data_IF_768293314584
#
_entry.id   IF_768293314584
#
_cell.length_a   1.000
_cell.length_b   1.000
_cell.length_c   1.000
_cell.angle_alpha   90.00
_cell.angle_beta   90.00
_cell.angle_gamma   90.00
#
_symmetry.space_group_name_H-M   'P 1'
#
loop_
_entity.id
_entity.type
_entity.pdbx_description
1 polymer ?
#
# COMPACT_ATOMS: atom_id res chain seq x y z
N UNK A 1 47.44 -22.83 0.14
CA UNK A 1 47.49 -22.18 -1.35
C UNK A 1 46.11 -22.43 -1.68
N UNK A 2 44.87 -21.44 -1.60
CA UNK A 2 43.90 -21.77 -2.00
C UNK A 2 43.13 -20.23 -1.34
N UNK A 3 43.63 -19.33 -1.41
CA UNK A 3 42.90 -18.33 -0.59
C UNK A 3 42.42 -17.12 -2.02
N UNK A 4 42.80 -17.42 -3.33
CA UNK A 4 42.21 -16.05 -4.50
C UNK A 4 41.28 -16.52 -5.48
N UNK A 5 40.82 -17.95 -5.44
CA UNK A 5 40.14 -17.85 -6.93
C UNK A 5 38.75 -18.73 -6.52
N UNK A 6 37.98 -18.61 -5.35
CA UNK A 6 36.55 -18.24 -5.59
C UNK A 6 36.00 -17.58 -5.11
N UNK A 7 35.20 -16.67 -6.64
CA UNK A 7 33.71 -16.16 -6.79
C UNK A 7 32.83 -16.08 -5.72
N UNK A 8 32.10 -15.28 -5.51
CA UNK A 8 31.16 -15.73 -4.24
C UNK A 8 29.74 -16.47 -4.99
N UNK A 9 30.25 -18.04 -4.98
CA UNK A 9 29.03 -19.17 -5.19
C UNK A 9 28.16 -18.97 -4.10
N UNK A 10 26.81 -18.45 -4.63
CA UNK A 10 25.77 -17.87 -3.87
C UNK A 10 25.23 -18.78 -2.74
N UNK A 11 25.67 -20.46 -2.56
CA UNK A 11 25.64 -21.52 -1.88
C UNK A 11 26.49 -22.05 -1.03
N UNK A 12 27.01 -21.62 0.08
CA UNK A 12 27.72 -22.40 1.30
C UNK A 12 28.08 -23.60 1.37
N UNK A 13 26.74 -24.28 0.78
CA UNK A 13 26.54 -25.37 1.09
C UNK A 13 27.22 -26.57 -0.39
N UNK A 14 27.17 -25.85 -1.00
CA UNK A 14 27.81 -26.35 -2.60
C UNK A 14 29.45 -26.02 -2.44
N UNK A 15 30.06 -25.53 -1.48
CA UNK A 15 31.30 -24.99 -1.12
C UNK A 15 31.67 -26.05 -0.12
N UNK A 16 30.41 -26.70 0.57
CA UNK A 16 31.15 -27.67 1.50
C UNK A 16 31.05 -29.16 0.85
N UNK A 17 30.27 -28.96 -0.13
CA UNK A 17 30.57 -30.42 -0.45
C UNK A 17 31.80 -30.57 -1.69
N UNK A 18 32.31 -29.52 -1.99
CA UNK A 18 33.45 -29.40 -2.89
C UNK A 18 34.62 -29.70 -1.84
N UNK A 19 34.70 -29.10 -0.66
CA UNK A 19 35.71 -28.90 0.76
C UNK A 19 35.24 -30.38 1.20
N UNK A 20 34.53 -31.30 1.15
CA UNK A 20 34.74 -32.66 1.25
C UNK A 20 34.97 -33.53 0.12
N UNK A 21 34.59 -33.00 -0.52
CA UNK A 21 35.43 -33.99 -1.93
C UNK A 21 36.50 -33.86 -1.93
N UNK A 22 37.17 -32.47 -1.95
CA UNK A 22 38.85 -32.47 -1.47
C UNK A 22 39.52 -33.10 -0.56
N UNK A 23 38.96 -33.47 0.39
CA UNK A 23 39.22 -33.81 1.70
C UNK A 23 39.67 -35.44 1.28
N UNK A 24 38.55 -36.03 1.01
CA UNK A 24 38.35 -37.44 1.01
C UNK A 24 38.69 -38.15 -0.18
N UNK A 25 39.05 -37.62 -1.63
CA UNK A 25 39.33 -38.08 -2.97
C UNK A 25 38.41 -38.48 -3.48
N UNK A 26 38.24 -38.85 -4.85
CA UNK A 26 37.37 -38.88 -5.76
C UNK A 26 36.25 -40.46 -5.25
N UNK A 27 36.77 -40.75 -4.23
CA UNK A 27 35.63 -42.20 -3.82
C UNK A 27 34.75 -42.10 -2.75
N UNK A 28 33.95 -40.83 -2.48
CA UNK A 28 32.74 -40.28 -1.83
C UNK A 28 31.88 -39.81 -2.89
N UNK A 29 30.89 -40.61 -3.46
CA UNK A 29 29.80 -40.06 -4.24
C UNK A 29 28.71 -39.72 -3.10
N UNK A 30 29.41 -38.38 -3.26
CA UNK A 30 28.17 -36.86 -2.75
C UNK A 30 27.12 -37.24 -4.22
N UNK A 31 25.63 -36.53 -3.35
CA UNK A 31 24.73 -35.83 -3.88
C UNK A 31 23.71 -35.38 -3.04
N UNK A 32 24.18 -33.99 -3.52
CA UNK A 32 23.32 -32.85 -2.87
C UNK A 32 21.98 -31.78 -4.25
N UNK A 33 20.99 -31.87 -3.74
CA UNK A 33 20.26 -31.21 -4.23
C UNK A 33 19.79 -29.86 -3.98
N UNK A 34 21.08 -29.64 -2.79
CA UNK A 34 21.10 -28.09 -2.29
C UNK A 34 19.99 -27.84 -1.06
N UNK A 35 19.50 -28.93 -0.84
CA UNK A 35 19.05 -28.88 0.28
C UNK A 35 19.70 -29.63 1.58
N UNK A 36 20.45 -30.83 1.31
CA UNK A 36 21.01 -32.19 2.27
C UNK A 36 22.10 -32.42 1.74
N UNK A 37 23.08 -32.90 2.10
CA UNK A 37 24.43 -33.57 1.74
C UNK A 37 23.95 -34.79 2.29
N UNK A 38 24.11 -35.96 1.46
CA UNK A 38 23.57 -37.26 1.69
C UNK A 38 25.09 -38.42 1.07
N UNK A 39 25.35 -38.98 2.34
CA UNK A 39 26.35 -39.70 2.15
C UNK A 39 25.75 -41.30 1.56
N UNK A 40 25.70 -41.35 0.50
CA UNK A 40 25.66 -42.91 -0.64
C UNK A 40 25.77 -43.76 0.07
N UNK A 41 25.84 -44.86 1.23
CA UNK A 41 26.16 -45.79 1.38
C UNK A 41 26.10 -46.98 0.38
N UNK A 42 27.37 -47.18 0.06
CA UNK A 42 27.41 -47.97 -1.27
C UNK A 42 26.47 -48.71 -1.85
N UNK A 43 26.27 -49.13 -2.97
CA UNK A 43 25.29 -50.33 -3.26
C UNK A 43 24.92 -51.56 -2.97
N UNK A 44 24.36 -52.13 -2.76
CA UNK A 44 24.13 -53.42 -1.96
C UNK A 44 24.61 -54.62 -3.22
N UNK A 45 25.72 -55.17 -2.38
CA UNK A 45 26.46 -55.92 -3.63
C UNK A 45 25.53 -57.11 -4.37
N UNK A 46 26.24 -57.26 -5.59
CA UNK A 46 25.16 -58.18 -6.18
C UNK A 46 24.90 -59.45 -5.44
N UNK A 47 23.81 -60.58 -5.90
CA UNK A 47 23.23 -61.39 -5.39
C UNK A 47 24.20 -62.83 -5.42
N UNK A 48 25.02 -63.23 -4.71
CA UNK A 48 25.75 -64.45 -5.14
C UNK A 48 24.88 -65.58 -6.23
N UNK A 49 25.78 -66.13 -7.17
CA UNK A 49 25.02 -66.96 -8.01
C UNK A 49 24.77 -68.19 -7.67
N UNK A 50 23.44 -68.44 -8.24
CA UNK A 50 22.48 -69.40 -7.33
C UNK A 50 23.35 -71.07 -7.68
N UNK A 51 23.11 -71.48 -6.27
CA UNK A 51 24.03 -73.46 -6.81
C UNK A 51 22.92 -73.88 -7.52
N UNK A 52 23.29 -74.95 -8.25
CA UNK A 52 22.75 -76.16 -9.04
C UNK A 52 21.41 -77.06 -8.39
N UNK A 53 21.19 -76.70 -8.87
CA UNK A 53 19.58 -77.78 -8.18
C UNK A 53 20.11 -78.94 -8.29
N UNK A 54 20.16 -79.82 -6.77
CA UNK A 54 20.16 -80.98 -6.63
C UNK A 54 18.62 -82.28 -7.28
N UNK A 55 18.83 -83.15 -7.40
CA UNK A 55 17.33 -84.03 -7.44
C UNK A 55 16.84 -84.44 -6.33
N UNK A 56 15.98 -84.26 -5.50
CA UNK A 56 14.64 -84.16 -4.84
C UNK A 56 15.82 -84.75 -3.43
N UNK A 57 16.16 -83.83 -2.07
CA UNK A 57 16.31 -84.07 -0.76
C UNK A 57 17.32 -83.19 -0.15
N UNK A 58 16.44 -83.02 0.86
CA UNK A 58 17.32 -81.80 1.52
C UNK A 58 17.92 -80.18 1.22
N UNK A 59 17.72 -79.17 1.99
CA UNK A 59 17.60 -78.14 1.61
C UNK A 59 18.85 -77.59 1.19
N UNK A 60 18.89 -77.17 0.48
CA UNK A 60 20.57 -77.06 -0.11
C UNK A 60 21.14 -75.54 0.82
N UNK A 61 22.36 -75.80 1.35
CA UNK A 61 23.16 -74.88 2.06
C UNK A 61 23.08 -73.54 1.76
N UNK A 62 22.68 -72.59 2.84
CA UNK A 62 22.73 -70.90 2.41
C UNK A 62 24.22 -70.04 2.14
N UNK A 63 23.85 -69.98 0.57
CA UNK A 63 25.11 -69.35 0.34
C UNK A 63 25.94 -67.47 1.43
N UNK A 64 27.07 -68.22 0.93
CA UNK A 64 28.19 -67.20 2.14
C UNK A 64 27.84 -65.98 1.91
N UNK A 65 27.61 -65.33 3.08
CA UNK A 65 27.14 -63.92 3.08
C UNK A 65 28.17 -62.56 2.11
N UNK A 66 27.84 -62.01 1.18
CA UNK A 66 28.64 -61.11 0.73
C UNK A 66 29.60 -60.36 1.64
N UNK A 67 31.25 -59.52 1.62
CA UNK A 67 31.51 -58.96 2.61
C UNK A 67 30.75 -57.95 3.24
N UNK A 68 31.21 -57.04 4.64
CA UNK A 68 30.49 -56.34 4.46
C UNK A 68 30.79 -54.88 4.18
N UNK A 69 29.50 -54.35 3.66
CA UNK A 69 30.16 -52.92 2.47
C UNK A 69 30.91 -51.82 3.80
N UNK A 70 31.88 -51.14 3.13
CA UNK A 70 32.65 -50.36 3.96
C UNK A 70 31.90 -49.36 4.86
N UNK A 71 32.16 -49.09 6.04
CA UNK A 71 31.27 -47.91 7.28
C UNK A 71 31.93 -47.01 6.82
N UNK A 72 31.33 -45.46 6.31
CA UNK A 72 31.62 -44.34 6.38
C UNK A 72 32.29 -43.83 7.01
N UNK A 73 33.52 -43.49 6.77
CA UNK A 73 34.58 -43.05 7.29
C UNK A 73 34.35 -42.11 8.81
N UNK A 74 34.95 -42.67 9.90
CA UNK A 74 34.32 -42.19 11.24
C UNK A 74 35.62 -41.32 11.45
N UNK A 75 36.57 -40.51 10.70
CA UNK A 75 36.77 -39.13 10.95
C UNK A 75 36.25 -38.25 10.26
N UNK A 76 35.47 -38.30 10.27
CA UNK A 76 34.32 -37.05 9.64
C UNK A 76 33.32 -36.56 9.87
N UNK A 77 32.75 -35.60 10.72
CA UNK A 77 32.25 -34.79 11.39
C UNK A 77 31.90 -33.83 10.53
N UNK A 78 29.98 -33.81 10.05
CA UNK A 78 29.91 -32.53 9.81
C UNK A 78 28.71 -32.16 10.92
N UNK A 79 28.54 -30.59 11.31
CA UNK A 79 27.77 -29.91 12.27
C UNK A 79 27.25 -28.67 12.36
N UNK A 80 26.28 -28.43 12.25
CA UNK A 80 25.45 -26.82 11.72
C UNK A 80 25.87 -26.33 13.49
N UNK A 81 26.83 -24.95 13.63
CA UNK A 81 26.64 -24.28 14.47
C UNK A 81 26.23 -22.92 14.28
N UNK A 82 24.81 -22.45 14.61
CA UNK A 82 24.32 -20.63 14.24
C UNK A 82 24.87 -21.11 12.20
N UNK A 83 25.30 -19.74 12.33
CA UNK A 83 25.51 -19.92 10.92
C UNK A 83 26.66 -19.95 10.45
N UNK A 84 27.21 -21.15 10.74
CA UNK A 84 28.35 -22.22 10.24
C UNK A 84 27.90 -23.31 10.46
N UNK A 85 29.02 -23.72 9.02
CA UNK A 85 28.92 -25.54 9.17
C UNK A 85 29.97 -25.79 9.43
N UNK A 86 30.55 -26.59 9.93
CA UNK A 86 31.81 -27.32 10.90
C UNK A 86 32.21 -28.63 10.42
N UNK A 87 32.84 -28.51 9.51
CA UNK A 87 33.42 -30.31 9.00
C UNK A 87 34.75 -30.67 10.00
N UNK A 88 34.46 -31.36 10.59
CA UNK A 88 35.86 -32.36 11.62
C UNK A 88 36.10 -33.11 10.69
N UNK A 89 37.65 -33.32 9.77
CA UNK A 89 37.96 -34.30 9.33
C UNK A 89 39.88 -34.58 9.78
N UNK A 90 40.01 -35.61 10.56
CA UNK A 90 40.76 -36.25 10.89
C UNK A 90 41.44 -35.33 12.36
N UNK A 91 40.64 -34.81 12.39
CA UNK A 91 41.33 -33.63 13.73
C UNK A 91 41.30 -32.44 13.61
N UNK A 92 41.24 -32.32 12.10
CA UNK A 92 41.30 -30.49 11.18
C UNK A 92 39.80 -30.31 11.48
N UNK A 93 39.60 -28.66 12.07
CA UNK A 93 38.13 -27.92 11.67
C UNK A 93 38.52 -26.80 11.01
N UNK A 94 37.31 -27.54 9.85
CA UNK A 94 36.78 -26.34 8.80
C UNK A 94 35.62 -25.76 9.12
N UNK A 95 35.48 -24.07 9.01
CA UNK A 95 34.55 -23.90 9.30
C UNK A 95 34.16 -22.67 7.81
N UNK A 96 32.76 -23.17 8.10
CA UNK A 96 32.26 -22.53 6.36
C UNK A 96 31.21 -21.62 6.84
N UNK A 97 31.12 -19.80 6.19
CA UNK A 97 29.98 -19.78 6.88
C UNK A 97 28.49 -20.27 5.69
N UNK A 98 27.42 -20.32 6.71
CA UNK A 98 26.58 -20.86 6.42
C UNK A 98 26.04 -19.31 5.05
N UNK A 99 25.78 -19.53 4.13
CA UNK A 99 25.67 -18.13 2.97
C UNK A 99 24.20 -17.51 4.14
N UNK A 100 24.14 -16.15 4.34
CA UNK A 100 23.07 -15.66 4.17
C UNK A 100 21.92 -16.07 3.85
N UNK A 101 21.02 -16.33 4.73
CA UNK A 101 19.66 -16.94 3.95
C UNK A 101 19.12 -15.80 3.24
N UNK A 102 18.84 -16.39 1.53
CA UNK A 102 18.48 -16.00 0.87
C UNK A 102 17.13 -14.65 1.09
N UNK A 103 17.43 -13.37 0.61
CA UNK A 103 16.12 -12.57 1.06
C UNK A 103 14.76 -12.54 0.16
N UNK A 104 14.22 -12.88 0.79
CA UNK A 104 12.62 -13.45 -0.44
C UNK A 104 11.53 -12.64 0.32
N UNK A 105 10.77 -12.82 -0.68
CA UNK A 105 9.10 -12.33 -0.41
C UNK A 105 8.21 -12.97 -1.30
N UNK A 106 7.42 -13.02 -0.30
CA UNK A 106 6.58 -14.22 -0.80
C UNK A 106 5.52 -13.50 -1.23
N UNK A 107 4.57 -14.26 -2.64
CA UNK A 107 3.10 -13.90 -2.90
C UNK A 107 2.23 -14.62 -3.48
N UNK A 108 0.86 -14.58 -3.04
CA UNK A 108 0.28 -16.02 -3.13
C UNK A 108 -1.14 -15.61 -3.76
N UNK A 109 -1.85 -15.71 -4.67
CA UNK A 109 -2.51 -14.87 -5.45
C UNK A 109 -4.24 -16.07 -5.60
N UNK A 110 -5.43 -15.51 -6.36
CA UNK A 110 -6.21 -16.10 -6.21
C UNK A 110 -6.33 -16.58 -7.59
N UNK A 111 -5.45 -15.96 -8.59
CA UNK A 111 -5.77 -16.37 -10.10
C UNK A 111 -5.10 -17.73 -10.27
N UNK A 112 -5.76 -18.48 -11.45
CA UNK A 112 -5.40 -19.70 -12.19
C UNK A 112 -3.80 -19.91 -12.59
N UNK A 113 -3.05 -20.66 -11.80
CA UNK A 113 -1.26 -21.10 -13.07
C UNK A 113 -1.77 -20.96 -14.52
N UNK A 114 -1.17 -20.09 -15.02
CA UNK A 114 -1.03 -19.59 -16.59
C UNK A 114 -2.05 -18.16 -16.34
N UNK A 115 -2.53 -17.46 -15.59
CA UNK A 115 -2.79 -16.22 -15.77
C UNK A 115 -1.75 -15.50 -15.58
N UNK A 116 -1.66 -14.30 -15.51
CA UNK A 116 -1.15 -13.14 -15.64
C UNK A 116 -0.90 -12.30 -14.24
N UNK A 117 0.02 -12.02 -13.63
CA UNK A 117 0.09 -10.88 -12.34
C UNK A 117 1.27 -9.95 -12.97
N UNK A 118 1.28 -8.56 -12.59
CA UNK A 118 1.84 -7.74 -13.00
C UNK A 118 2.54 -7.32 -11.81
N UNK A 119 4.24 -7.33 -11.78
CA UNK A 119 5.02 -6.72 -11.15
C UNK A 119 5.84 -5.53 -11.40
N UNK A 120 6.46 -4.41 -10.83
CA UNK A 120 7.40 -3.51 -10.75
C UNK A 120 7.72 -3.87 -9.81
N UNK A 121 9.33 -4.36 -9.94
CA UNK A 121 10.58 -4.12 -9.25
C UNK A 121 11.37 -3.09 -9.04
N UNK A 122 11.94 -2.76 -7.91
CA UNK A 122 13.56 -1.53 -8.74
C UNK A 122 14.00 -2.34 -7.07
N UNK A 123 15.61 -2.02 -7.40
CA UNK A 123 16.51 -2.36 -6.15
C UNK A 123 17.69 -1.04 -6.73
N UNK A 124 18.77 -1.44 -5.73
CA UNK A 124 19.78 -0.32 -5.85
C UNK A 124 20.82 -1.43 -6.77
N UNK A 125 21.60 -0.72 -7.35
CA UNK A 125 21.97 -1.37 -8.75
C UNK A 125 23.18 -2.16 -8.39
N UNK A 126 23.58 -2.47 -7.59
CA UNK A 126 24.48 -3.35 -6.93
C UNK A 126 23.80 -5.06 -6.67
N UNK A 127 22.51 -4.86 -6.07
CA UNK A 127 21.56 -5.75 -5.67
C UNK A 127 20.84 -6.53 -7.26
N UNK A 128 20.66 -5.60 -7.99
CA UNK A 128 19.90 -6.34 -9.49
C UNK A 128 19.89 -7.38 -9.79
N UNK A 129 21.49 -7.54 -10.11
CA UNK A 129 21.80 -8.95 -10.93
C UNK A 129 21.36 -10.04 -10.13
N UNK A 130 21.31 -9.99 -8.73
CA UNK A 130 21.11 -11.28 -7.52
C UNK A 130 19.36 -11.32 -7.83
N UNK A 131 18.56 -10.31 -8.37
CA UNK A 131 17.04 -10.49 -8.23
C UNK A 131 16.22 -11.19 -9.15
N UNK A 132 15.33 -12.12 -9.07
CA UNK A 132 14.57 -13.08 -9.74
C UNK A 132 13.25 -13.59 -9.04
N UNK A 133 12.39 -13.87 -9.81
CA UNK A 133 11.26 -14.38 -9.27
C UNK A 133 10.87 -16.25 -10.02
N UNK A 134 10.67 -16.93 -8.77
CA UNK A 134 10.88 -18.30 -8.90
C UNK A 134 8.81 -18.20 -9.22
N UNK A 135 8.41 -18.13 -10.40
CA UNK A 135 7.04 -18.26 -10.79
C UNK A 135 6.27 -19.57 -11.18
N UNK A 136 7.13 -20.71 -10.89
CA UNK A 136 6.45 -21.98 -10.57
C UNK A 136 6.48 -22.48 -8.85
N UNK A 137 7.57 -21.96 -8.11
CA UNK A 137 7.53 -22.10 -6.67
C UNK A 137 8.26 -23.57 -6.30
N UNK A 138 9.73 -23.58 -7.96
CA UNK A 138 10.25 -25.16 -7.65
C UNK A 138 11.59 -24.86 -7.15
N UNK A 139 11.70 -23.12 -6.91
CA UNK A 139 13.28 -22.92 -5.98
C UNK A 139 14.37 -22.91 -6.61
N UNK A 140 14.16 -22.82 -7.84
CA UNK A 140 15.56 -22.91 -8.93
C UNK A 140 15.08 -21.68 -9.89
N UNK A 141 15.87 -21.23 -10.59
CA UNK A 141 15.63 -19.75 -11.39
C UNK A 141 15.95 -21.06 -13.02
N UNK A 142 14.69 -20.38 -13.29
CA UNK A 142 14.06 -20.88 -14.91
C UNK A 142 14.19 -20.22 -15.79
N UNK A 143 14.21 -20.27 -16.96
CA UNK A 143 14.31 -19.61 -18.27
C UNK A 143 12.88 -18.70 -18.28
N UNK A 144 13.28 -17.15 -17.99
CA UNK A 144 12.03 -16.16 -18.22
C UNK A 144 11.78 -15.48 -16.89
N UNK A 145 12.48 -16.47 -15.55
CA UNK A 145 12.46 -15.58 -14.32
C UNK A 145 13.09 -14.70 -13.76
N UNK A 146 13.89 -14.33 -14.80
CA UNK A 146 14.92 -12.88 -14.36
C UNK A 146 14.31 -12.06 -14.65
N UNK A 147 14.05 -10.79 -13.66
CA UNK A 147 13.53 -9.67 -13.80
C UNK A 147 15.08 -8.77 -14.48
N UNK A 148 14.57 -8.19 -15.92
CA UNK A 148 15.52 -7.35 -16.19
C UNK A 148 14.69 -5.95 -16.74
N UNK A 149 14.11 -5.69 -16.01
CA UNK A 149 13.73 -3.89 -16.30
C UNK A 149 13.41 -3.64 -14.55
N UNK A 150 13.87 -2.96 -14.20
CA UNK A 150 14.07 -2.06 -12.78
C UNK A 150 13.81 -0.74 -12.81
N UNK A 151 13.00 -0.49 -12.44
CA UNK A 151 12.52 1.13 -12.41
C UNK A 151 10.96 1.18 -11.26
N UNK A 152 10.29 2.54 -10.88
CA UNK A 152 9.75 2.84 -9.78
C UNK A 152 8.18 3.54 -10.93
N UNK A 153 8.86 3.75 -12.10
CA UNK A 153 7.34 4.47 -12.61
C UNK A 153 6.34 3.70 -13.63
N UNK A 154 5.19 3.96 -13.72
CA UNK A 154 4.04 3.14 -14.45
C UNK A 154 4.80 2.37 -15.71
N UNK A 155 5.78 2.70 -16.72
CA UNK A 155 6.22 2.19 -18.13
C UNK A 155 6.93 0.99 -17.64
N UNK A 156 7.66 0.52 -16.19
CA UNK A 156 8.10 -0.27 -15.92
C UNK A 156 6.98 -1.98 -15.42
N UNK A 157 6.13 -1.64 -15.57
CA UNK A 157 5.07 -2.94 -14.92
C UNK A 157 5.69 -4.06 -16.25
N UNK A 158 6.14 -5.26 -15.54
CA UNK A 158 6.09 -6.63 -16.10
C UNK A 158 5.19 -7.34 -15.74
N UNK A 159 4.62 -8.39 -16.85
CA UNK A 159 3.39 -9.24 -16.98
C UNK A 159 4.42 -10.40 -17.05
N UNK A 160 3.83 -11.42 -15.80
CA UNK A 160 4.66 -12.43 -15.65
C UNK A 160 3.52 -13.03 -16.01
N UNK A 161 4.07 -14.61 -16.48
CA UNK A 161 2.47 -16.20 -16.66
C UNK A 161 3.01 -16.51 -15.42
N UNK A 162 2.13 -17.13 -14.40
CA UNK A 162 2.10 -17.74 -13.32
C UNK A 162 2.33 -19.29 -13.53
N UNK A 163 2.97 -20.64 -13.19
CA UNK A 163 3.49 -21.22 -12.87
C UNK A 163 3.16 -21.90 -11.53
N UNK A 164 3.06 -20.94 -11.01
CA UNK A 164 2.07 -21.82 -9.44
C UNK A 164 1.28 -20.46 -8.86
N UNK A 165 0.19 -20.34 -7.88
CA UNK A 165 -0.27 -19.78 -7.64
C UNK A 165 0.27 -18.90 -6.13
N UNK A 166 1.47 -19.48 -5.55
CA UNK A 166 2.37 -18.98 -5.00
C UNK A 166 3.72 -18.72 -5.54
N UNK A 167 4.67 -17.05 -5.41
CA UNK A 167 5.66 -16.56 -6.20
C UNK A 167 6.56 -16.01 -5.36
N UNK A 168 7.89 -16.65 -5.78
CA UNK A 168 9.13 -16.21 -4.39
C UNK A 168 9.61 -15.36 -5.65
N UNK A 169 9.82 -13.53 -4.86
CA UNK A 169 10.75 -12.64 -5.46
C UNK A 169 11.90 -13.20 -4.66
N UNK A 170 13.24 -13.35 -5.28
CA UNK A 170 14.52 -13.70 -4.67
C UNK A 170 15.23 -12.38 -4.65
N UNK A 171 15.93 -11.82 -3.84
CA UNK A 171 16.91 -10.91 -3.47
C UNK A 171 16.06 -9.52 -2.88
N UNK A 172 17.17 -8.29 -2.61
CA UNK A 172 16.99 -6.69 -2.25
C UNK A 172 16.35 -6.41 -2.95
N UNK A 173 15.25 -6.04 -2.27
CA UNK A 173 14.31 -4.72 -3.39
C UNK A 173 13.77 -3.92 -2.24
N UNK A 174 14.19 -2.44 -3.17
CA UNK A 174 13.88 -1.26 -2.89
C UNK A 174 12.42 -0.55 -2.67
N UNK A 175 11.89 -1.56 -3.91
CA UNK A 175 10.45 -0.93 -4.81
C UNK A 175 10.10 -1.93 -4.95
N UNK A 176 8.71 -2.21 -4.08
CA UNK A 176 7.23 -3.24 -4.94
C UNK A 176 6.51 -2.62 -5.26
N UNK A 177 6.10 -2.87 -6.19
CA UNK A 177 4.27 -2.94 -6.71
C UNK A 177 4.26 -4.11 -7.40
N UNK A 178 2.67 -4.46 -6.52
CA UNK A 178 2.25 -5.63 -6.80
C UNK A 178 0.52 -5.94 -6.60
N UNK A 179 0.49 -4.48 -7.09
CA UNK A 179 -1.18 -4.38 -7.49
C UNK A 179 -2.22 -5.09 -8.38
N UNK A 180 -3.05 -5.04 -8.02
CA UNK A 180 -4.42 -5.79 -9.23
C UNK A 180 -4.07 -6.92 -9.33
N UNK A 181 -3.53 -7.76 -8.35
CA UNK A 181 -3.06 -9.50 -8.62
C UNK A 181 -4.33 -10.17 -8.36
N UNK A 182 -5.21 -9.69 -7.23
CA UNK A 182 -6.06 -10.54 -6.63
C UNK A 182 -4.75 -11.49 -5.63
N UNK A 183 -4.29 -10.57 -4.94
CA UNK A 183 -3.30 -11.03 -3.95
C UNK A 183 -3.89 -11.88 -2.85
N UNK A 184 -3.59 -12.79 -1.79
CA UNK A 184 -4.74 -13.53 -0.91
C UNK A 184 -3.46 -13.43 0.07
N UNK A 185 -2.28 -13.50 -0.15
CA UNK A 185 -1.27 -13.21 1.00
C UNK A 185 -0.26 -12.73 0.25
N UNK A 186 0.87 -11.61 1.32
CA UNK A 186 1.90 -11.03 0.71
C UNK A 186 2.84 -11.11 1.88
N UNK A 187 3.95 -11.99 2.25
CA UNK A 187 5.16 -11.53 2.88
C UNK A 187 6.04 -11.14 2.36
N UNK A 188 6.81 -9.80 2.92
CA UNK A 188 7.25 -8.57 2.72
C UNK A 188 8.96 -8.92 3.72
N UNK A 189 8.54 -9.77 4.85
CA UNK A 189 9.25 -9.72 6.20
C UNK A 189 10.72 -9.90 6.01
N UNK A 190 10.99 -10.58 5.01
CA UNK A 190 12.61 -10.52 4.72
C UNK A 190 13.39 -9.20 4.40
N UNK A 191 12.58 -8.95 3.54
CA UNK A 191 13.29 -8.07 2.38
C UNK A 191 12.77 -6.31 3.87
N UNK A 192 13.93 -6.29 4.36
CA UNK A 192 14.31 -5.28 5.21
C UNK A 192 14.77 -3.97 4.27
N UNK A 193 15.14 -4.34 3.59
CA UNK A 193 15.93 -2.77 2.30
C UNK A 193 14.21 -2.36 1.67
N UNK A 194 12.87 -2.95 1.82
CA UNK A 194 12.08 -2.16 1.48
C UNK A 194 11.60 -0.45 1.82
N UNK A 195 11.89 0.09 0.78
CA UNK A 195 11.58 1.50 0.85
C UNK A 195 10.50 2.42 0.34
N UNK A 196 9.86 1.25 -0.50
CA UNK A 196 8.30 1.33 -1.34
C UNK A 196 7.95 0.37 -1.78
N UNK A 197 6.56 -0.02 -0.79
CA UNK A 197 5.61 -0.77 -1.40
C UNK A 197 4.39 -0.40 -1.66
N UNK A 198 3.81 -1.02 -2.66
CA UNK A 198 2.01 -0.73 -2.92
C UNK A 198 1.76 -2.17 -3.30
N UNK A 199 0.95 -2.69 -2.87
CA UNK A 199 -0.05 -4.02 -3.48
C UNK A 199 -1.43 -3.45 -3.23
N UNK A 200 -1.73 -2.49 -3.75
CA UNK A 200 -2.56 -1.77 -3.31
C UNK A 200 -4.05 -3.28 -4.62
N UNK A 201 -5.37 -2.86 -4.46
CA UNK A 201 -6.12 -3.19 -5.02
C UNK A 201 -6.17 -5.15 -5.46
N UNK A 202 -6.26 -5.76 -4.26
CA UNK A 202 -5.70 -6.93 -4.00
C UNK A 202 -6.36 -7.38 -2.65
N UNK A 203 -6.31 -8.40 -2.07
CA UNK A 203 -8.16 -9.63 -1.32
C UNK A 203 -6.99 -10.01 -0.27
N UNK A 204 -5.90 -8.69 0.00
CA UNK A 204 -5.27 -8.77 1.47
C UNK A 204 -5.84 -9.08 2.50
N UNK A 205 -6.34 -9.77 3.43
CA UNK A 205 -6.84 -9.66 4.86
C UNK A 205 -5.82 -9.02 6.08
N UNK A 206 -4.49 -9.21 5.94
CA UNK A 206 -3.59 -8.70 6.54
C UNK A 206 -2.09 -8.68 5.96
N UNK A 207 -1.61 -7.49 6.54
CA UNK A 207 -0.17 -7.12 5.86
C UNK A 207 0.62 -6.95 7.25
N UNK A 208 1.77 -7.94 7.19
CA UNK A 208 3.01 -7.02 8.26
C UNK A 208 3.68 -6.85 7.51
N UNK A 209 3.98 -5.22 7.88
CA UNK A 209 5.40 -4.51 7.48
C UNK A 209 6.31 -4.02 8.63
N UNK A 210 6.40 -4.90 9.75
CA UNK A 210 6.99 -4.56 11.53
C UNK A 210 8.43 -4.15 11.17
N UNK A 211 8.83 -5.52 9.67
CA UNK A 211 10.68 -5.53 9.70
C UNK A 211 10.47 -4.61 8.67
N UNK A 212 9.76 -4.04 7.84
CA UNK A 212 10.20 -3.36 6.71
C UNK A 212 10.73 -2.04 7.42
N UNK A 213 11.35 -1.64 8.43
CA UNK A 213 11.55 -0.30 8.57
C UNK A 213 12.06 0.90 8.05
N UNK A 214 12.68 0.64 7.05
CA UNK A 214 12.99 1.51 5.53
C UNK A 214 12.05 2.19 5.12
N UNK A 215 10.69 1.58 5.09
CA UNK A 215 9.28 1.87 4.37
C UNK A 215 9.43 3.46 4.56
N UNK A 216 9.25 4.44 3.37
CA UNK A 216 9.01 5.60 3.79
C UNK A 216 7.62 5.64 2.72
N UNK A 217 7.37 5.30 1.70
CA UNK A 217 5.72 5.24 1.36
C UNK A 217 4.91 3.76 1.18
N UNK A 218 4.08 3.27 2.17
CA UNK A 218 3.34 2.79 1.74
C UNK A 218 1.72 2.63 1.18
N UNK A 219 1.47 1.75 0.38
CA UNK A 219 0.37 2.19 -0.38
C UNK A 219 -0.15 0.60 -0.60
N UNK A 220 -1.41 0.57 0.57
CA UNK A 220 -2.59 -1.10 0.76
C UNK A 220 -3.68 -0.89 0.73
N UNK A 221 -4.28 0.25 -0.30
CA UNK A 221 -5.71 0.72 -0.66
C UNK A 221 -6.46 -0.36 -1.42
N UNK A 222 -7.89 -0.54 -0.88
CA UNK A 222 -8.44 -1.56 -1.90
C UNK A 222 -8.07 -2.68 -1.65
N UNK A 223 -8.16 -3.54 0.16
CA UNK A 223 -7.54 -4.52 0.54
C UNK A 223 -9.07 -4.85 1.63
N UNK A 224 -8.89 -6.15 2.07
CA UNK A 224 -9.78 -6.48 2.92
C UNK A 224 -9.15 -6.42 4.37
N UNK A 225 -8.01 -5.41 4.50
CA UNK A 225 -7.15 -5.50 5.80
C UNK A 225 -8.33 -4.66 7.30
N UNK A 226 -8.61 -5.79 7.95
CA UNK A 226 -9.04 -5.09 9.38
C UNK A 226 -8.15 -4.48 10.37
N UNK A 227 -7.06 -4.76 10.37
CA UNK A 227 -6.10 -4.27 11.08
C UNK A 227 -4.62 -4.06 10.25
N UNK A 228 -3.68 -2.87 10.73
CA UNK A 228 -2.46 -2.63 10.02
C UNK A 228 -1.76 -2.05 10.88
N UNK A 229 -0.27 -2.63 11.46
CA UNK A 229 0.42 -2.32 12.58
C UNK A 229 1.80 -1.17 11.94
N UNK A 230 1.87 -0.06 11.76
CA UNK A 230 2.72 0.78 10.99
C UNK A 230 3.34 1.29 11.76
N UNK A 231 3.73 1.25 13.48
CA UNK A 231 4.39 1.44 14.59
C UNK A 231 6.01 1.85 14.68
N UNK A 232 6.44 0.79 13.34
CA UNK A 232 7.95 0.54 13.25
C UNK A 232 8.15 1.03 12.35
N UNK A 233 7.79 1.58 11.16
CA UNK A 233 7.87 2.17 9.91
C UNK A 233 8.26 3.71 10.37
N UNK A 234 8.72 4.29 11.06
CA UNK A 234 8.89 5.32 11.82
C UNK A 234 10.05 6.41 10.40
N UNK A 235 9.68 5.96 9.15
CA UNK A 235 10.68 6.72 7.99
C UNK A 235 9.56 6.66 7.09
N UNK A 236 7.93 6.44 7.40
CA UNK A 236 7.00 6.20 6.52
C UNK A 236 6.74 8.32 6.15
N UNK A 237 6.64 8.86 5.36
CA UNK A 237 6.28 9.53 4.42
C UNK A 237 4.73 9.90 4.16
N UNK A 238 4.65 8.99 3.63
CA UNK A 238 3.22 8.84 2.57
C UNK A 238 2.26 7.30 3.50
N UNK A 239 1.69 7.12 3.70
CA UNK A 239 0.50 6.11 4.03
C UNK A 239 -0.84 6.43 3.03
N UNK A 240 -1.11 5.32 2.55
CA UNK A 240 -2.59 4.81 1.65
C UNK A 240 -2.86 3.59 2.07
N UNK A 241 -4.10 3.23 2.74
CA UNK A 241 -4.66 2.80 3.45
C UNK A 241 -6.27 2.27 3.28
N UNK A 242 -6.53 3.64 2.63
CA UNK A 242 -7.93 3.76 2.08
C UNK A 242 -8.62 2.18 1.44
N UNK A 243 -10.07 2.36 1.74
CA UNK A 243 -11.11 1.34 1.00
C UNK A 243 -10.35 -0.05 1.89
N UNK A 244 -10.80 0.15 3.15
CA UNK A 244 -10.25 -1.63 3.81
C UNK A 244 -10.94 -1.29 4.98
N UNK A 245 -10.70 -2.39 6.14
CA UNK A 245 -11.85 -2.44 7.24
C UNK A 245 -11.63 -2.58 8.47
N UNK A 246 -10.38 -1.31 8.11
CA UNK A 246 -10.06 -0.64 9.36
C UNK A 246 -10.86 -0.38 10.49
N UNK A 247 -10.73 -0.96 11.99
CA UNK A 247 -11.65 0.29 12.60
C UNK A 247 -10.75 0.56 14.02
N UNK A 248 -9.22 0.48 13.99
CA UNK A 248 -8.19 1.12 14.86
C UNK A 248 -6.77 1.70 13.41
N UNK A 249 -6.15 2.65 13.69
CA UNK A 249 -5.20 2.91 12.99
C UNK A 249 -4.13 4.00 14.07
N UNK A 250 -3.66 3.64 14.50
CA UNK A 250 -1.88 4.29 15.11
C UNK A 250 -0.94 4.62 14.28
N UNK A 251 -0.74 5.87 13.99
CA UNK A 251 -0.07 6.54 13.57
C UNK A 251 1.08 7.50 14.43
N UNK A 252 0.69 6.85 15.69
CA UNK A 252 2.00 7.88 16.28
C UNK A 252 3.21 7.56 17.08
N UNK A 253 3.78 6.93 15.93
CA UNK A 253 5.07 6.76 16.03
C UNK A 253 5.84 7.34 14.58
N UNK A 254 5.00 7.60 13.81
CA UNK A 254 5.23 8.32 11.87
C UNK A 254 5.19 9.51 11.85
N UNK A 255 5.70 9.99 12.75
CA UNK A 255 6.65 11.78 12.96
C UNK A 255 6.67 11.61 11.57
N UNK A 256 7.65 11.59 10.70
CA UNK A 256 7.64 12.07 9.08
C UNK A 256 6.37 11.92 8.54
N UNK A 257 5.30 11.34 8.68
CA UNK A 257 3.76 11.67 8.03
C UNK A 257 3.74 13.16 7.51
N UNK A 258 3.34 13.28 5.91
CA UNK A 258 3.11 14.14 5.01
C UNK A 258 2.26 13.81 4.81
N UNK A 259 1.49 12.96 4.32
CA UNK A 259 0.25 12.34 3.31
C UNK A 259 -0.54 11.36 4.27
N UNK A 260 -1.88 10.93 4.32
CA UNK A 260 -2.59 9.72 5.26
C UNK A 260 -3.51 9.71 4.23
N UNK A 261 -3.92 8.45 3.72
CA UNK A 261 -5.07 8.48 3.29
C UNK A 261 -5.72 6.95 4.03
N UNK A 262 -7.19 7.40 4.47
CA UNK A 262 -7.24 6.52 5.38
C UNK A 262 -9.02 6.63 5.14
N UNK A 263 -9.59 6.86 4.16
CA UNK A 263 -10.53 6.93 3.87
C UNK A 263 -11.21 5.88 3.47
N UNK A 264 -12.75 6.14 3.64
CA UNK A 264 -13.57 4.24 3.16
C UNK A 264 -12.82 3.27 4.34
N UNK A 265 -12.98 3.26 5.73
CA UNK A 265 -12.87 2.35 6.65
C UNK A 265 -13.72 1.80 8.26
N UNK A 266 -13.42 1.88 9.03
CA UNK A 266 -14.27 1.35 10.01
C UNK A 266 -13.94 2.68 11.41
N UNK A 267 -13.09 3.19 11.07
CA UNK A 267 -12.86 4.43 11.88
C UNK A 267 -13.38 5.01 12.76
N UNK A 268 -13.56 4.67 14.58
CA UNK A 268 -13.96 5.57 14.97
C UNK A 268 -13.62 6.77 15.85
N UNK A 269 -12.18 6.47 15.77
CA UNK A 269 -11.26 7.63 16.31
C UNK A 269 -10.19 7.58 15.32
N UNK A 270 -9.36 9.07 15.41
CA UNK A 270 -8.11 8.97 14.16
C UNK A 270 -7.60 10.20 15.60
N UNK A 271 -5.96 9.83 15.87
CA UNK A 271 -5.31 10.23 16.68
C UNK A 271 -3.99 10.86 15.13
N UNK A 272 -3.83 12.28 15.62
CA UNK A 272 -3.24 12.62 14.14
C UNK A 272 -2.21 13.80 14.71
N UNK A 273 -2.32 13.98 16.30
CA UNK A 273 -1.63 14.81 17.09
C UNK A 273 -0.04 15.27 16.60
N UNK A 274 0.82 13.53 16.76
CA UNK A 274 2.49 13.82 16.47
C UNK A 274 2.42 13.68 15.26
N UNK A 275 1.90 13.84 14.84
CA UNK A 275 2.33 14.04 13.14
C UNK A 275 1.52 15.35 12.38
N UNK A 276 3.31 16.31 13.45
CA UNK A 276 2.95 17.65 13.06
C UNK A 276 3.62 17.86 11.45
N UNK A 277 4.24 17.61 10.69
CA UNK A 277 4.61 17.30 9.27
C UNK A 277 3.50 17.00 8.31
N UNK A 278 2.55 16.96 9.00
CA UNK A 278 0.87 16.41 7.67
C UNK A 278 0.16 17.60 7.20
N UNK A 279 0.64 17.21 5.84
CA UNK A 279 0.29 18.31 4.43
C UNK A 279 -1.29 18.05 4.27
N UNK A 280 -1.84 16.68 4.34
CA UNK A 280 -2.68 16.15 3.43
C UNK A 280 -3.12 14.99 4.37
N UNK A 281 -4.82 15.13 5.00
CA UNK A 281 -5.18 14.41 5.44
C UNK A 281 -6.55 14.00 4.25
N UNK A 282 -6.31 12.70 4.89
CA UNK A 282 -7.85 12.13 3.81
C UNK A 282 -8.49 11.13 4.73
N UNK A 283 -9.68 11.19 5.71
CA UNK A 283 -10.17 10.44 6.53
C UNK A 283 -11.72 10.26 6.42
N UNK A 284 -12.46 10.57 5.34
CA UNK A 284 -13.55 10.72 4.92
C UNK A 284 -14.04 9.26 4.83
N UNK A 285 -15.65 9.30 5.04
CA UNK A 285 -16.10 8.01 4.70
C UNK A 285 -15.86 7.20 6.09
N UNK A 286 -16.14 7.30 7.25
CA UNK A 286 -15.72 6.85 8.42
C UNK A 286 -16.47 7.18 9.51
N UNK A 287 -16.78 6.28 10.62
CA UNK A 287 -17.41 6.68 11.73
C UNK A 287 -17.42 7.64 12.62
N UNK A 288 -16.01 8.62 12.62
CA UNK A 288 -15.28 9.15 13.23
C UNK A 288 -16.56 10.55 14.12
N UNK A 289 -16.77 10.49 15.28
CA UNK A 289 -17.73 11.66 16.15
C UNK A 289 -16.36 12.90 16.21
N UNK A 290 -15.46 12.97 16.62
CA UNK A 290 -14.36 13.89 16.68
C UNK A 290 -12.80 13.81 15.65
N UNK A 291 -12.75 15.00 15.28
CA UNK A 291 -11.05 15.03 14.64
C UNK A 291 -10.60 16.44 15.47
N UNK A 292 -9.64 16.31 15.72
CA UNK A 292 -8.50 17.12 16.40
C UNK A 292 -7.01 17.28 15.28
N UNK A 293 -6.99 18.59 14.41
CA UNK A 293 -6.07 18.61 13.72
C UNK A 293 -5.35 20.28 13.91
N UNK A 294 -5.41 20.47 15.59
CA UNK A 294 -4.91 21.64 16.06
C UNK A 294 -3.13 21.74 15.57
N UNK A 295 -2.63 20.37 16.07
CA UNK A 295 -0.88 20.03 16.33
C UNK A 295 -0.76 20.15 14.52
N UNK A 296 -1.59 20.05 13.11
CA UNK A 296 -1.14 19.31 12.01
C UNK A 296 -1.18 21.33 11.44
N UNK A 297 -0.63 21.68 11.91
CA UNK A 297 -0.21 23.54 11.25
C UNK A 297 0.15 23.47 9.90
N UNK A 298 0.75 22.49 9.59
CA UNK A 298 1.21 22.31 8.02
C UNK A 298 0.46 22.11 6.84
N UNK A 299 -1.22 21.23 7.70
CA UNK A 299 -2.07 21.16 6.39
C UNK A 299 -2.61 21.85 5.69
N UNK A 300 -2.17 21.63 4.53
CA UNK A 300 -3.16 22.58 3.06
C UNK A 300 -3.94 21.43 2.99
N UNK A 301 -4.14 20.74 2.79
CA UNK A 301 -5.58 19.90 2.19
C UNK A 301 -6.01 18.48 3.31
N UNK A 302 -7.59 18.98 3.71
CA UNK A 302 -8.12 18.00 4.87
C UNK A 302 -9.33 17.75 3.97
N UNK A 303 -9.73 16.33 3.74
CA UNK A 303 -11.05 15.79 4.00
C UNK A 303 -11.40 15.00 4.65
N UNK A 304 -12.34 15.60 5.60
CA UNK A 304 -13.16 14.64 6.76
C UNK A 304 -14.62 14.13 6.36
N UNK A 305 -14.97 14.20 4.84
CA UNK A 305 -16.15 14.51 4.27
C UNK A 305 -17.06 13.27 4.67
N UNK A 306 -18.52 12.95 5.09
CA UNK A 306 -19.07 11.39 5.43
C UNK A 306 -18.93 10.95 6.96
N UNK A 307 -18.30 11.64 7.67
CA UNK A 307 -18.43 11.39 9.23
C UNK A 307 -19.21 11.72 10.16
N UNK A 308 -19.31 11.51 11.52
CA UNK A 308 -20.33 12.24 12.34
C UNK A 308 -19.78 13.17 13.18
N UNK A 309 -19.42 14.08 12.63
CA UNK A 309 -18.34 15.45 13.28
C UNK A 309 -19.73 16.19 13.76
N UNK A 310 -19.24 16.70 14.66
CA UNK A 310 -20.59 17.47 14.97
C UNK A 310 -19.90 18.86 15.25
N UNK A 311 -18.64 18.89 15.30
CA UNK A 311 -17.45 20.12 15.68
C UNK A 311 -15.80 20.15 14.52
N UNK A 312 -15.75 21.20 14.27
CA UNK A 312 -14.52 20.75 13.55
C UNK A 312 -13.66 22.38 13.87
N UNK A 313 -12.60 22.08 14.45
CA UNK A 313 -11.50 23.28 14.83
C UNK A 313 -10.66 23.59 13.67
N UNK A 314 -10.24 23.95 12.47
CA UNK A 314 -9.63 24.41 11.88
C UNK A 314 -8.61 26.00 11.58
N UNK A 315 -9.04 26.58 13.19
CA UNK A 315 -8.39 27.85 13.22
C UNK A 315 -6.45 27.56 13.45
N UNK A 316 -6.09 26.49 13.80
CA UNK A 316 -4.92 26.18 13.22
C UNK A 316 -4.06 25.95 12.24
N UNK A 317 -5.03 26.07 11.42
CA UNK A 317 -4.37 25.49 9.80
C UNK A 317 -4.70 26.49 9.11
N UNK A 318 -3.38 26.95 9.36
CA UNK A 318 -3.69 29.17 8.55
C UNK A 318 -3.32 28.33 6.98
N UNK A 319 -2.70 27.26 6.63
CA UNK A 319 -2.03 27.00 5.70
C UNK A 319 -2.85 26.39 4.82
N UNK A 320 -4.04 25.99 5.12
CA UNK A 320 -5.15 25.45 4.21
C UNK A 320 -5.65 25.81 2.66
N UNK A 321 -5.25 25.42 2.06
CA UNK A 321 -6.15 25.88 0.53
C UNK A 321 -7.34 24.65 0.21
N UNK A 322 -7.96 23.80 0.91
CA UNK A 322 -8.84 23.45 0.55
C UNK A 322 -9.23 22.52 1.30
N UNK A 323 -10.48 22.39 1.88
CA UNK A 323 -11.24 21.77 3.31
C UNK A 323 -12.98 21.47 2.53
N UNK A 324 -12.50 19.83 2.63
CA UNK A 324 -14.06 19.10 2.43
C UNK A 324 -14.45 18.63 3.78
N UNK A 325 -15.73 18.69 4.32
CA UNK A 325 -16.26 18.50 5.65
C UNK A 325 -18.10 18.19 5.11
N UNK A 326 -17.95 17.95 3.98
CA UNK A 326 -19.39 17.81 4.18
C UNK A 326 -19.95 16.44 4.51
N UNK A 327 -21.04 16.20 4.12
CA UNK A 327 -21.99 15.22 4.42
C UNK A 327 -21.58 14.70 6.83
N UNK A 328 -21.79 15.75 7.52
CA UNK A 328 -21.53 15.58 8.94
C UNK A 328 -22.74 16.41 9.13
N UNK A 329 -22.88 16.11 10.66
CA UNK A 329 -23.96 16.79 11.40
C UNK A 329 -23.10 18.30 11.88
N UNK A 330 -22.30 18.88 11.58
CA UNK A 330 -21.96 20.21 11.69
C UNK A 330 -22.70 21.28 11.51
N UNK A 331 -22.97 21.96 13.03
CA UNK A 331 -24.04 23.36 13.22
C UNK A 331 -23.32 24.54 12.87
N UNK A 332 -22.02 24.64 13.12
CA UNK A 332 -21.32 25.71 12.41
C UNK A 332 -19.62 25.45 12.09
N UNK A 333 -19.11 26.57 11.10
CA UNK A 333 -18.09 25.93 11.13
C UNK A 333 -17.31 27.58 10.61
N UNK A 334 -16.34 27.62 11.34
CA UNK A 334 -15.30 28.83 11.40
C UNK A 334 -13.98 29.11 10.33
N UNK A 335 -14.26 29.32 9.66
CA UNK A 335 -12.87 29.33 8.34
C UNK A 335 -11.90 30.75 8.15
N UNK A 336 -12.64 32.03 8.94
CA UNK A 336 -12.23 32.97 9.18
C UNK A 336 -10.57 32.85 9.34
N UNK A 337 -9.81 32.09 9.65
CA UNK A 337 -8.23 31.99 9.82
C UNK A 337 -7.63 31.52 8.74
N UNK A 338 -8.34 30.73 7.94
CA UNK A 338 -8.21 29.72 6.23
C UNK A 338 -8.10 30.93 5.55
N UNK A 339 -6.97 31.76 5.53
CA UNK A 339 -6.58 33.09 4.50
C UNK A 339 -6.50 32.65 2.84
N UNK A 340 -5.49 31.20 2.95
CA UNK A 340 -5.04 30.62 1.83
C UNK A 340 -6.26 29.44 1.18
N UNK A 341 -7.92 29.53 1.77
CA UNK A 341 -8.64 29.05 1.43
C UNK A 341 -9.30 29.31 -0.55
N UNK A 342 -8.71 28.15 -1.19
CA UNK A 342 -9.25 27.98 -2.66
C UNK A 342 -10.67 27.44 -2.75
N UNK A 343 -10.85 26.02 -2.05
CA UNK A 343 -11.94 25.92 -2.22
C UNK A 343 -12.56 25.46 -1.20
N UNK A 344 -13.78 25.07 -0.50
CA UNK A 344 -14.24 25.04 0.43
C UNK A 344 -15.71 24.12 -0.04
N UNK A 345 -15.62 22.89 0.68
CA UNK A 345 -16.86 21.97 0.65
C UNK A 345 -17.11 21.54 1.93
N UNK A 346 -18.55 22.27 2.14
CA UNK A 346 -19.47 21.99 3.17
C UNK A 346 -20.56 21.65 3.26
N UNK A 347 -21.29 20.76 2.24
CA UNK A 347 -22.67 20.64 1.98
C UNK A 347 -22.71 19.57 2.55
N UNK A 348 -24.49 19.23 2.92
CA UNK A 348 -24.76 18.20 3.35
C UNK A 348 -24.36 18.13 4.83
N UNK A 349 -25.08 19.59 5.75
CA UNK A 349 -24.44 19.66 6.82
C UNK A 349 -25.86 20.34 7.83
N UNK A 350 -25.56 20.96 9.05
CA UNK A 350 -26.51 21.89 9.73
C UNK A 350 -26.19 22.98 10.24
N UNK A 351 -25.58 24.12 9.06
CA UNK A 351 -25.09 25.54 9.29
C UNK A 351 -26.26 26.43 9.13
N UNK A 352 -26.78 27.15 10.13
CA UNK A 352 -27.04 28.30 9.84
C UNK A 352 -26.48 29.26 9.32
N UNK A 353 -25.67 29.78 9.18
CA UNK A 353 -24.75 30.85 8.63
C UNK A 353 -23.14 30.05 8.73
N UNK A 354 -22.63 30.83 7.82
CA UNK A 354 -20.97 30.58 7.07
C UNK A 354 -20.54 31.98 6.77
N UNK A 355 -19.44 31.92 7.32
CA UNK A 355 -18.45 33.66 7.26
C UNK A 355 -17.37 32.84 6.41
N UNK A 356 -17.89 33.24 4.88
CA UNK A 356 -16.69 33.17 4.14
C UNK A 356 -15.86 34.92 3.74
N UNK A 357 -16.00 35.56 4.75
CA UNK A 357 -15.69 36.90 4.05
C UNK A 357 -14.12 37.09 4.50
N UNK A 358 -13.13 36.08 4.96
CA UNK A 358 -11.59 36.28 4.72
C UNK A 358 -10.91 35.52 3.64
N UNK A 359 -12.03 34.46 3.09
CA UNK A 359 -11.08 33.33 2.21
C UNK A 359 -11.12 34.53 0.51
N UNK A 360 -10.71 34.96 0.58
CA UNK A 360 -10.73 36.20 -0.52
C UNK A 360 -9.98 35.32 -1.88
N UNK A 361 -9.43 33.91 -1.45
CA UNK A 361 -8.80 33.26 -2.65
C UNK A 361 -9.60 32.10 -3.01
N UNK A 362 -10.78 32.20 -2.47
CA UNK A 362 -11.75 30.84 -2.42
C UNK A 362 -12.74 31.18 -4.03
N UNK A 363 -12.34 30.24 -4.85
CA UNK A 363 -12.36 29.81 -6.61
C UNK A 363 -13.86 28.90 -6.28
N UNK A 364 -13.85 27.93 -5.13
CA UNK A 364 -15.36 27.37 -5.51
C UNK A 364 -15.82 27.44 -3.96
N UNK A 365 -17.59 26.94 -4.19
CA UNK A 365 -17.82 26.98 -2.66
C UNK A 365 -19.23 26.31 -2.91
N UNK A 366 -19.10 25.04 -2.32
CA UNK A 366 -19.88 23.93 -2.02
C UNK A 366 -20.64 24.12 -0.49
N UNK A 367 -21.75 24.84 -0.56
CA UNK A 367 -22.55 24.77 0.92
C UNK A 367 -24.20 24.36 0.76
N UNK A 368 -24.22 23.41 -0.48
CA UNK A 368 -25.45 23.20 -0.75
C UNK A 368 -26.37 21.79 0.65
N UNK A 369 -27.85 21.78 0.86
CA UNK A 369 -28.33 21.24 1.56
C UNK A 369 -27.91 21.31 3.18
N UNK A 370 -28.08 22.31 3.92
CA UNK A 370 -27.83 23.62 4.54
C UNK A 370 -29.51 24.10 5.15
N UNK A 371 -28.78 25.12 6.35
CA UNK A 371 -29.88 25.71 6.77
C UNK A 371 -29.57 26.96 6.44
N UNK A 372 -28.46 27.72 5.46
CA UNK A 372 -28.39 29.38 5.32
C UNK A 372 -29.43 30.34 5.20
N UNK A 373 -29.94 30.81 5.78
CA UNK A 373 -31.09 32.29 5.02
C UNK A 373 -30.47 33.29 4.97
N UNK A 374 -28.99 33.18 4.65
CA UNK A 374 -28.04 34.46 3.83
C UNK A 374 -27.01 33.55 3.53
N UNK A 375 -26.34 34.26 2.72
CA UNK A 375 -24.66 34.06 2.04
C UNK A 375 -24.15 35.77 1.47
N UNK A 376 -22.80 35.67 1.96
CA UNK A 376 -22.52 36.88 1.49
C UNK A 376 -20.82 36.72 1.01
N UNK A 377 -20.66 36.66 -0.35
CA UNK A 377 -19.89 36.70 -0.96
C UNK A 377 -19.10 37.55 -1.38
N UNK A 378 -19.15 38.91 -1.12
CA UNK A 378 -18.71 40.28 -1.77
C UNK A 378 -17.24 40.15 -1.74
N UNK A 379 -16.60 39.89 -0.49
CA UNK A 379 -14.79 39.78 -0.60
C UNK A 379 -14.45 38.76 -1.80
N UNK A 380 -15.38 37.75 -1.94
CA UNK A 380 -14.79 36.16 -2.58
C UNK A 380 -14.90 36.43 -4.13
N UNK A 381 -14.15 37.61 -4.52
CA UNK A 381 -13.72 37.93 -5.86
C UNK A 381 -13.23 37.35 -7.17
N UNK A 382 -12.43 36.36 -6.26
CA UNK A 382 -11.98 35.10 -7.32
C UNK A 382 -13.04 34.09 -7.29
N UNK A 383 -13.99 33.94 -7.14
CA UNK A 383 -15.37 32.88 -7.08
C UNK A 383 -15.44 32.69 -8.52
N UNK A 384 -15.67 31.48 -8.76
CA UNK A 384 -16.22 30.68 -10.18
C UNK A 384 -16.88 29.58 -10.23
N UNK A 385 -17.29 28.87 -9.14
CA UNK A 385 -18.40 28.25 -8.40
C UNK A 385 -18.77 28.51 -7.47
N UNK A 386 -20.30 28.19 -7.70
CA UNK A 386 -21.43 28.09 -5.92
C UNK A 386 -22.44 27.45 -6.30
N UNK A 387 -22.11 26.37 -5.43
CA UNK A 387 -23.10 25.42 -5.15
C UNK A 387 -23.96 25.90 -3.64
N UNK A 388 -25.08 26.75 -3.79
CA UNK A 388 -25.83 26.45 -2.96
C UNK A 388 -27.10 26.34 -2.56
N UNK A 389 -27.60 25.28 -3.56
CA UNK A 389 -29.03 24.95 -3.57
C UNK A 389 -29.28 24.11 -1.92
N UNK A 390 -30.44 23.96 -1.98
CA UNK A 390 -31.32 23.08 -0.51
C UNK A 390 -30.66 24.20 0.86
N UNK A 391 -31.20 24.77 0.65
CA UNK A 391 -31.02 26.46 1.58
C UNK A 391 -32.31 27.06 2.02
N UNK A 392 -32.52 28.19 2.86
CA UNK A 392 -33.21 28.98 2.95
C UNK A 392 -33.16 30.38 2.75
N UNK A 393 -32.82 30.61 1.84
CA UNK A 393 -32.09 32.01 0.69
C UNK A 393 -33.16 32.68 0.12
N UNK A 394 -33.54 33.22 0.34
CA UNK A 394 -34.74 34.28 0.03
C UNK A 394 -35.13 35.55 0.15
N UNK A 395 -35.90 36.33 -0.82
CA UNK A 395 -36.42 37.77 -0.41
C UNK A 395 -35.35 38.64 -0.52
N UNK A 396 -35.07 39.44 0.26
CA UNK A 396 -33.58 40.35 0.38
C UNK A 396 -32.38 39.88 0.72
N UNK A 397 -32.26 38.48 1.38
CA UNK A 397 -31.39 37.74 0.91
C UNK A 397 -30.58 37.24 0.07
N UNK A 398 -31.71 36.91 -0.55
CA UNK A 398 -31.46 36.55 -2.23
C UNK A 398 -30.88 37.36 -3.00
N UNK A 399 -31.26 39.06 -3.06
CA UNK A 399 -30.79 39.80 -3.55
C UNK A 399 -29.59 40.19 -2.94
N UNK A 400 -29.28 40.15 -1.99
CA UNK A 400 -27.99 40.54 -1.59
C UNK A 400 -26.99 39.64 -1.80
N UNK A 401 -27.35 38.04 -2.10
CA UNK A 401 -26.19 37.20 -2.42
C UNK A 401 -26.38 37.13 -4.05
N UNK A 402 -27.09 37.72 -5.20
CA UNK A 402 -27.12 38.15 -6.30
C UNK A 402 -26.40 38.84 -6.91
N UNK A 403 -26.53 40.00 -5.45
CA UNK A 403 -24.92 41.75 -5.92
C UNK A 403 -23.83 41.23 -5.35
N UNK A 404 -23.11 40.16 -4.74
CA UNK A 404 -22.43 39.70 -4.28
C UNK A 404 -21.78 38.90 -4.92
N UNK A 405 -21.97 38.69 -5.79
CA UNK A 405 -21.75 37.63 -7.57
C UNK A 405 -20.54 38.36 -7.78
N UNK A 406 -18.97 37.82 -7.92
CA UNK A 406 -18.37 38.22 -8.70
C UNK A 406 -18.27 39.17 -10.05
N UNK A 407 -18.32 40.18 -10.85
CA UNK A 407 -18.78 40.36 -11.94
C UNK A 407 -17.40 39.63 -12.98
N UNK A 408 -18.34 38.73 -13.98
CA UNK A 408 -17.37 38.34 -14.69
C UNK A 408 -17.61 38.38 -16.23
N UNK A 409 -17.90 39.59 -16.45
CA UNK A 409 -17.70 40.16 -18.07
C UNK A 409 -16.41 39.34 -18.53
N UNK A 410 -16.34 39.54 -19.88
CA UNK A 410 -15.42 39.24 -20.68
C UNK A 410 -14.18 38.17 -20.12
N UNK A 411 -15.26 37.03 -18.93
CA UNK A 411 -14.24 35.97 -18.24
C UNK A 411 -15.37 34.65 -19.02
N UNK A 412 -14.68 33.40 -18.52
CA UNK A 412 -15.86 32.07 -18.49
C UNK A 412 -16.55 32.27 -17.48
N UNK A 413 -17.52 31.71 -17.96
CA UNK A 413 -19.32 31.92 -17.13
C UNK A 413 -18.88 31.24 -16.41
N UNK A 414 -19.19 31.53 -14.52
CA UNK A 414 -20.09 31.21 -13.30
C UNK A 414 -20.50 30.26 -13.34
N UNK A 415 -20.19 29.32 -12.33
CA UNK A 415 -21.36 28.25 -11.92
C UNK A 415 -22.16 28.90 -10.85
N UNK A 416 -23.70 28.81 -10.96
CA UNK A 416 -24.01 28.82 -9.90
C UNK A 416 -25.42 28.39 -10.10
N UNK A 417 -25.43 27.15 -8.71
CA UNK A 417 -26.72 26.49 -8.47
C UNK A 417 -27.41 26.89 -6.93
N UNK A 418 -28.71 26.91 -7.67
CA UNK A 418 -29.18 27.74 -6.29
C UNK A 418 -30.31 27.22 -6.05
N UNK A 419 -30.94 26.46 -6.81
CA UNK A 419 -32.70 25.51 -6.76
C UNK A 419 -32.06 24.23 -6.95
N UNK A 420 -32.45 23.43 -5.80
CA UNK A 420 -32.86 21.92 -6.01
C UNK A 420 -34.28 21.51 -6.67
N UNK A 421 -33.88 21.25 -7.87
CA UNK A 421 -34.92 20.14 -8.44
C UNK A 421 -35.72 18.93 -7.60
N UNK A 422 -36.98 19.06 -7.41
CA UNK A 422 -37.23 17.51 -6.71
C UNK A 422 -37.09 17.54 -5.29
N UNK A 423 -36.50 18.65 -4.78
CA UNK A 423 -36.30 18.45 -3.04
C UNK A 423 -37.52 18.89 -1.98
N UNK A 424 -37.85 18.33 -1.54
CA UNK A 424 -38.84 18.74 -0.51
C UNK A 424 -37.96 19.70 0.74
N UNK A 425 -36.86 19.68 0.50
CA UNK A 425 -35.95 20.89 1.56
C UNK A 425 -35.63 22.40 0.94
N UNK A 426 -35.77 22.18 -0.26
CA UNK A 426 -35.68 23.31 -0.64
C UNK A 426 -36.44 24.40 -0.19
N UNK A 427 -35.50 25.35 0.11
CA UNK A 427 -36.58 26.74 0.85
C UNK A 427 -35.69 28.20 0.08
N UNK A 428 -34.79 28.11 -0.75
CA UNK A 428 -34.19 28.64 -1.53
C UNK A 428 -35.50 29.37 -2.15
N UNK A 429 -35.57 30.92 -2.51
CA UNK A 429 -36.58 31.25 -3.15
C UNK A 429 -35.63 32.61 -4.41
N UNK A 430 -35.58 32.58 -5.81
CA UNK A 430 -35.10 33.19 -6.59
C UNK A 430 -35.36 33.92 -7.63
N UNK A 431 -36.42 35.02 -7.57
CA UNK A 431 -37.06 35.21 -8.16
C UNK A 431 -36.35 35.52 -10.24
N UNK A 432 -37.47 35.89 -10.92
CA UNK A 432 -36.56 36.37 -12.51
C UNK A 432 -35.89 37.11 -12.05
N UNK A 433 -36.27 38.58 -11.77
CA UNK A 433 -35.73 39.47 -11.52
C UNK A 433 -34.00 39.27 -11.12
N UNK A 434 -34.21 38.75 -9.84
CA UNK A 434 -32.49 38.16 -9.11
C UNK A 434 -31.86 37.42 -10.14
N UNK A 435 -32.64 36.39 -10.50
CA UNK A 435 -32.13 35.81 -11.77
C UNK A 435 -31.41 36.43 -12.80
N UNK A 436 -32.24 37.69 -12.87
CA UNK A 436 -31.56 38.63 -14.06
C UNK A 436 -30.38 38.91 -14.06
N UNK A 437 -30.12 39.29 -12.42
CA UNK A 437 -28.99 40.25 -11.75
C UNK A 437 -27.80 39.33 -12.23
N UNK A 438 -28.15 38.17 -11.68
CA UNK A 438 -26.94 37.02 -11.30
C UNK A 438 -26.68 36.92 -13.08
N UNK A 439 -27.28 36.38 -14.33
CA UNK A 439 -27.31 36.55 -15.27
C UNK A 439 -26.43 37.35 -15.99
N UNK A 440 -26.83 38.98 -15.57
CA UNK A 440 -26.01 40.13 -16.27
C UNK A 440 -24.61 40.48 -15.47
N UNK A 441 -24.37 39.56 -14.45
CA UNK A 441 -22.25 39.35 -13.92
C UNK A 441 -22.35 38.04 -14.56
N UNK A 442 -22.62 37.18 -15.51
CA UNK A 442 -22.07 36.25 -16.39
C UNK A 442 -22.02 34.95 -15.62
N UNK A 443 -23.50 34.87 -14.78
CA UNK A 443 -23.75 33.71 -13.84
C UNK A 443 -24.86 32.84 -14.33
N UNK A 444 -24.91 32.20 -15.07
CA UNK A 444 -25.85 31.45 -15.38
C UNK A 444 -27.12 30.96 -13.93
N UNK A 445 -27.65 31.21 -14.03
CA UNK A 445 -28.67 30.47 -12.63
C UNK A 445 -29.10 28.69 -13.28
N UNK A 446 -28.67 28.08 -12.65
CA UNK A 446 -29.33 26.37 -12.24
C UNK A 446 -29.61 25.70 -11.59
N UNK A 447 -30.93 24.82 -11.81
CA UNK A 447 -30.75 23.79 -10.91
C UNK A 447 -30.17 22.83 -10.43
N UNK A 448 -30.52 21.79 -9.35
CA UNK A 448 -29.03 21.10 -8.95
C UNK A 448 -29.03 19.59 -10.00
N UNK A 449 -29.86 19.83 -10.71
CA UNK A 449 -29.38 18.78 -12.37
C UNK A 449 -28.45 19.42 -13.43
N UNK A 450 -28.06 21.13 -13.47
CA UNK A 450 -27.35 21.89 -14.20
C UNK A 450 -28.17 22.38 -15.16
N UNK A 451 -29.28 22.08 -15.19
CA UNK A 451 -30.69 22.63 -16.25
C UNK A 451 -30.68 24.36 -15.79
N UNK A 452 -30.80 24.97 -16.90
CA UNK A 452 -31.55 26.27 -16.79
C UNK A 452 -32.33 26.43 -15.83
N UNK A 453 -32.17 27.69 -15.13
CA UNK A 453 -33.80 27.68 -14.16
C UNK A 453 -33.90 29.52 -14.17
N UNK A 454 -35.03 30.20 -15.16
CA UNK A 454 -35.72 31.05 -15.22
C UNK A 454 -35.71 32.36 -13.97
N UNK A 455 -36.06 31.72 -12.67
CA UNK A 455 -36.58 32.01 -11.53
C UNK A 455 -37.82 31.80 -11.29
N UNK A 456 -38.11 32.01 -10.01
CA UNK A 456 -39.55 31.77 -9.43
C UNK A 456 -40.38 33.18 -9.91
N UNK A 457 -42.01 32.97 -10.41
CA UNK A 457 -42.84 34.32 -10.79
C UNK A 457 -42.65 35.19 -9.66
#
# INVERSE_FOLDING_TARGET
VLQDDFAPVAHGELVAALVVQLLVGDHANLVGDGSKIILKHGAKGERGEQGEQGEQGEQGEQGEQGAPGQDGDANLTITEVGNVIVIVYRGVTYTLPKGEAPVTMTLTTAKNVGEKITLRINAAPADQPDIWIDLNNNGNKDDGEAVTVFGSDANYNVDYFLGAQTVIVYGKVTYLSCFNNQLTSLDVSNNTALEDLSCFDNQLTSLDVRHNTALTRLNCCKNELSALDVRKNTALKILACDRNQLITLDVSKNTALTKLYCFTNQLTTLDVSNNTALKLLQCGNNPLKALDVRENTELTQLNCDRNQLTTLDVSKNTELTGLSCGDNPLKALDVTHNLALTWLYCNNNQLTTLDVSKNTELTGLCCFDNQLTSLDISNNTALKELYCFDNKISGDNMTALVNSLPDRDGKEEGVFWVIAKDSDTEQNVITATQAAVARDRNWPVRDSEGNPYPGSD
#
